data_IF_503410087452
#
_entry.id   IF_503410087452
#
_cell.length_a   1.000
_cell.length_b   1.000
_cell.length_c   1.000
_cell.angle_alpha   90.00
_cell.angle_beta   90.00
_cell.angle_gamma   90.00
#
_symmetry.space_group_name_H-M   'P 1'
#
loop_
_entity.id
_entity.type
_entity.pdbx_description
1 polymer ?
#
# COMPACT_ATOMS: atom_id res chain seq x y z
N UNK A 1 20.90 7.52 -1.39
CA UNK A 1 19.42 7.16 -0.86
C UNK A 1 19.03 7.89 -0.43
N UNK A 2 17.76 8.10 0.02
CA UNK A 2 17.47 9.33 1.18
C UNK A 2 16.15 8.49 1.56
N UNK A 3 16.51 8.06 3.03
CA UNK A 3 15.10 7.22 3.59
C UNK A 3 13.61 6.97 3.74
N UNK A 4 13.86 8.94 3.64
CA UNK A 4 12.49 9.20 3.64
C UNK A 4 11.53 8.87 2.32
N UNK A 5 12.88 8.99 0.93
CA UNK A 5 12.20 8.48 -0.68
C UNK A 5 11.76 7.53 -0.31
N UNK A 6 12.26 6.22 0.32
CA UNK A 6 12.02 4.87 0.42
C UNK A 6 10.75 5.05 1.24
N UNK A 7 10.54 5.56 1.93
CA UNK A 7 8.88 5.65 2.84
C UNK A 7 7.99 5.90 2.11
N UNK A 8 8.45 7.45 1.46
CA UNK A 8 6.92 7.71 0.68
C UNK A 8 6.91 6.77 -0.74
N UNK A 9 7.52 6.09 -1.40
CA UNK A 9 7.60 5.34 -2.41
C UNK A 9 6.90 3.84 -1.71
N UNK A 10 6.60 3.56 -0.53
CA UNK A 10 5.77 2.43 0.08
C UNK A 10 4.93 2.75 0.26
N UNK A 11 4.35 4.36 0.91
CA UNK A 11 3.35 4.92 1.16
C UNK A 11 2.76 4.98 -0.07
N UNK A 12 3.24 4.92 -1.34
CA UNK A 12 2.44 5.79 -2.51
C UNK A 12 1.96 4.72 -3.20
N UNK A 13 2.44 3.41 -2.91
CA UNK A 13 1.19 1.83 -3.70
C UNK A 13 -0.08 2.32 -3.05
N UNK A 14 -0.32 2.15 -1.83
CA UNK A 14 -1.66 2.65 -1.55
C UNK A 14 -2.12 3.86 -1.78
N UNK A 15 -1.69 4.21 -2.26
CA UNK A 15 -2.09 5.93 -2.71
C UNK A 15 -2.24 6.12 -3.58
N UNK A 16 -1.80 5.41 -4.55
CA UNK A 16 -1.91 5.72 -6.21
C UNK A 16 -3.04 4.67 -6.75
N UNK A 17 -3.50 3.14 -5.64
CA UNK A 17 -4.11 2.71 -5.75
C UNK A 17 -5.41 2.40 -4.77
N UNK A 18 -5.58 3.44 -4.15
CA UNK A 18 -6.71 3.82 -3.60
C UNK A 18 -8.13 3.24 -3.20
N UNK A 19 -8.62 2.83 -4.51
CA UNK A 19 -9.83 2.58 -5.19
C UNK A 19 -9.59 1.14 -4.26
N UNK A 20 -8.64 0.36 -5.43
CA UNK A 20 -8.09 -0.86 -5.07
C UNK A 20 -8.07 -1.78 -3.67
N UNK A 21 -7.04 -0.35 -2.69
CA UNK A 21 -6.66 -0.43 -1.51
C UNK A 21 -7.99 -0.30 -0.23
N UNK A 22 -8.47 0.32 -0.45
CA UNK A 22 -10.00 0.27 0.28
C UNK A 22 -10.76 -0.52 0.17
N UNK A 23 -10.82 -1.47 -0.76
CA UNK A 23 -11.81 -2.55 -1.21
C UNK A 23 -10.88 -3.75 -0.33
N UNK A 24 -9.59 -4.10 -0.54
CA UNK A 24 -8.86 -5.48 -0.36
C UNK A 24 -9.01 -4.95 1.35
N UNK A 25 -8.55 -4.27 2.12
CA UNK A 25 -8.31 -3.94 3.37
C UNK A 25 -9.96 -3.85 3.79
N UNK A 26 -10.77 -3.50 3.42
CA UNK A 26 -12.61 -3.67 3.68
C UNK A 26 -12.43 -5.00 4.46
N UNK A 27 -12.35 -5.74 3.22
CA UNK A 27 -12.73 -6.82 3.21
C UNK A 27 -12.16 -7.60 4.13
N UNK A 28 -10.38 -7.58 4.26
CA UNK A 28 -9.34 -8.12 4.47
C UNK A 28 -9.13 -8.24 6.14
N UNK A 29 -9.62 -6.90 6.62
CA UNK A 29 -9.64 -6.62 8.05
C UNK A 29 -10.83 -7.50 8.71
N UNK A 30 -12.04 -8.08 8.05
CA UNK A 30 -13.00 -8.07 8.72
C UNK A 30 -12.71 -9.83 8.87
N UNK A 31 -12.07 -10.29 8.40
CA UNK A 31 -11.25 -11.84 8.41
C UNK A 31 -10.21 -12.12 9.66
N UNK A 32 -8.97 -10.91 8.81
CA UNK A 32 -7.99 -10.57 9.74
C UNK A 32 -8.22 -10.77 11.17
N UNK A 33 -9.65 -9.81 11.84
CA UNK A 33 -9.78 -9.73 13.12
C UNK A 33 -10.75 -11.11 13.72
N UNK A 34 -11.16 -11.62 12.79
CA UNK A 34 -12.21 -12.97 13.70
C UNK A 34 -10.77 -14.23 13.87
N UNK A 35 -9.75 -14.24 12.90
CA UNK A 35 -8.74 -15.11 13.07
C UNK A 35 -7.97 -14.51 14.07
N UNK A 36 -7.68 -13.54 14.43
CA UNK A 36 -7.21 -12.55 15.88
C UNK A 36 -7.81 -13.41 17.21
N UNK A 37 -9.20 -12.53 16.52
CA UNK A 37 -10.31 -13.28 18.01
C UNK A 37 -11.17 -14.74 18.28
N UNK A 38 -10.50 -15.12 17.57
CA UNK A 38 -11.01 -16.73 17.75
C UNK A 38 -9.66 -17.62 18.04
N UNK A 39 -8.95 -17.38 17.41
CA UNK A 39 -7.29 -18.21 17.28
C UNK A 39 -7.67 -19.53 16.79
N UNK A 40 -6.74 -19.96 15.66
CA UNK A 40 -6.67 -20.94 15.21
C UNK A 40 -7.15 -22.28 16.33
N UNK A 41 -7.33 -22.42 17.23
CA UNK A 41 -7.15 -23.76 18.20
C UNK A 41 -8.54 -23.85 18.83
N UNK A 42 -9.53 -23.21 18.89
CA UNK A 42 -10.51 -22.94 19.54
C UNK A 42 -11.35 -24.84 19.43
N UNK A 43 -11.35 -25.49 18.35
CA UNK A 43 -11.22 -26.64 18.42
C UNK A 43 -10.95 -27.52 19.27
N UNK A 44 -9.59 -27.56 18.95
CA UNK A 44 -8.66 -28.33 19.75
C UNK A 44 -8.01 -28.09 21.67
N UNK A 45 -8.55 -26.92 22.15
CA UNK A 45 -8.83 -26.53 23.34
C UNK A 45 -9.87 -27.63 23.77
N UNK A 46 -10.77 -27.88 23.91
CA UNK A 46 -11.76 -28.11 25.06
C UNK A 46 -11.44 -30.23 24.30
N UNK A 47 -10.96 -31.01 23.55
CA UNK A 47 -10.42 -32.03 23.53
C UNK A 47 -9.24 -32.28 24.50
N UNK A 48 -8.59 -31.05 24.17
CA UNK A 48 -6.95 -30.95 25.07
C UNK A 48 -7.12 -31.09 26.27
N UNK A 49 -8.43 -30.21 26.61
CA UNK A 49 -8.87 -29.81 28.53
C UNK A 49 -9.33 -31.72 28.39
N UNK A 50 -9.94 -32.39 27.95
CA UNK A 50 -10.54 -33.87 28.13
C UNK A 50 -9.34 -34.96 28.55
N UNK A 51 -8.18 -34.70 27.51
CA UNK A 51 -7.19 -35.13 27.20
C UNK A 51 -6.32 -35.44 28.39
N UNK A 52 -6.06 -33.72 29.48
CA UNK A 52 -5.41 -33.47 30.23
C UNK A 52 -6.07 -34.08 31.61
N UNK A 53 -7.56 -34.18 31.13
CA UNK A 53 -8.51 -34.90 32.93
C UNK A 53 -8.06 -36.55 32.26
N UNK A 54 -8.21 -36.76 31.69
CA UNK A 54 -7.91 -38.12 31.47
C UNK A 54 -6.49 -38.61 31.42
N UNK A 55 -5.29 -38.13 31.55
CA UNK A 55 -3.82 -38.35 32.15
C UNK A 55 -3.16 -38.58 30.65
N UNK A 56 -3.84 -38.01 29.50
CA UNK A 56 -3.65 -39.18 28.01
C UNK A 56 -2.49 -37.93 27.34
N UNK A 57 -2.10 -36.63 27.87
CA UNK A 57 -1.60 -35.41 27.57
C UNK A 57 0.47 -36.22 27.91
N UNK A 58 0.81 -36.46 26.57
CA UNK A 58 2.06 -37.01 26.85
C UNK A 58 2.97 -35.95 26.80
N UNK A 59 4.04 -35.20 27.87
CA UNK A 59 4.58 -34.33 28.58
C UNK A 59 5.14 -33.25 27.64
N UNK A 60 5.79 -34.37 26.17
CA UNK A 60 6.78 -33.76 24.78
C UNK A 60 5.46 -32.84 24.17
N UNK A 61 4.53 -33.22 23.90
CA UNK A 61 3.15 -32.62 23.06
C UNK A 61 2.84 -30.74 24.26
N UNK A 62 2.77 -31.00 25.20
CA UNK A 62 3.21 -29.48 25.93
C UNK A 62 3.69 -28.13 25.18
N UNK A 63 4.59 -28.73 24.67
CA UNK A 63 5.57 -27.36 24.28
C UNK A 63 5.45 -26.86 22.57
N UNK A 64 5.45 -27.34 21.83
CA UNK A 64 5.11 -27.44 20.58
C UNK A 64 3.97 -26.45 19.90
N UNK A 65 3.20 -27.01 20.33
CA UNK A 65 1.68 -26.17 19.48
C UNK A 65 1.64 -24.55 20.42
N UNK A 66 2.49 -24.40 20.99
CA UNK A 66 1.96 -23.23 21.85
C UNK A 66 3.14 -21.74 21.31
N UNK A 67 4.39 -22.09 20.47
CA UNK A 67 5.10 -21.22 20.19
C UNK A 67 4.50 -20.82 18.56
N UNK A 68 4.35 -21.78 18.25
CA UNK A 68 3.53 -21.70 16.28
C UNK A 68 2.77 -20.46 16.45
N UNK A 69 1.55 -20.94 17.16
CA UNK A 69 0.28 -19.96 17.42
C UNK A 69 0.36 -19.10 17.82
N UNK A 70 1.55 -18.32 19.04
CA UNK A 70 1.90 -17.31 19.25
C UNK A 70 2.32 -16.23 17.85
N UNK A 71 3.43 -16.65 17.64
CA UNK A 71 3.91 -16.24 15.97
C UNK A 71 2.83 -15.72 15.08
N UNK A 72 1.85 -16.97 14.76
CA UNK A 72 0.49 -17.00 13.76
C UNK A 72 0.17 -15.07 13.86
N UNK A 73 -0.15 -15.38 15.87
CA UNK A 73 -1.27 -14.17 16.17
C UNK A 73 -0.32 -12.87 16.26
N UNK A 74 0.78 -12.94 16.01
CA UNK A 74 1.43 -11.88 15.69
C UNK A 74 1.94 -11.23 14.67
N UNK A 75 2.01 -11.96 13.74
CA UNK A 75 2.32 -11.93 12.01
C UNK A 75 0.70 -11.85 11.80
N UNK A 76 -0.59 -12.05 12.01
CA UNK A 76 -1.70 -11.61 12.09
C UNK A 76 -2.11 -10.07 11.95
N UNK A 77 -1.53 -10.09 13.96
CA UNK A 77 -1.99 -8.73 13.88
C UNK A 77 -1.31 -7.67 13.49
N UNK A 78 -0.06 -7.75 13.08
CA UNK A 78 1.16 -6.69 12.51
C UNK A 78 0.45 -6.45 10.79
N UNK A 79 -0.32 -7.75 10.35
CA UNK A 79 -0.45 -7.11 9.10
C UNK A 79 -1.89 -6.59 8.96
N UNK A 80 -2.87 -6.72 9.97
CA UNK A 80 -4.10 -6.22 10.21
C UNK A 80 -3.88 -4.66 10.56
N UNK A 81 -2.31 -4.07 11.34
CA UNK A 81 -2.48 -2.71 11.28
C UNK A 81 -1.75 -2.15 9.83
N UNK A 82 -1.04 -2.94 9.52
CA UNK A 82 -0.46 -2.63 7.86
C UNK A 82 -1.88 -2.25 7.06
N UNK A 83 -2.89 -3.37 7.06
CA UNK A 83 -4.02 -3.04 6.14
C UNK A 83 -4.59 -1.98 6.60
N UNK A 84 -5.22 -1.75 8.17
CA UNK A 84 -5.71 -0.61 8.55
C UNK A 84 -5.01 0.84 8.13
N UNK A 85 -3.30 0.87 8.26
CA UNK A 85 -2.77 1.91 7.80
C UNK A 85 -3.11 2.17 5.98
N UNK A 86 -3.08 1.11 5.41
CA UNK A 86 -3.04 1.21 3.62
C UNK A 86 -4.74 1.24 3.61
N UNK A 87 -5.85 1.24 4.66
CA UNK A 87 -6.92 1.69 4.35
C UNK A 87 -6.95 3.09 4.16
N UNK A 88 -6.37 3.80 5.36
CA UNK A 88 -6.71 5.08 5.70
C UNK A 88 -6.02 6.06 4.43
N UNK A 89 -4.88 5.29 4.17
CA UNK A 89 -3.91 6.11 3.18
C UNK A 89 -4.99 6.13 1.90
N UNK A 90 -5.67 5.05 1.73
CA UNK A 90 -6.31 4.80 0.34
C UNK A 90 -7.47 5.61 0.57
N UNK A 91 -8.22 5.95 1.65
CA UNK A 91 -9.42 6.86 1.67
C UNK A 91 -8.99 8.55 1.67
N UNK A 92 -7.68 8.77 2.29
CA UNK A 92 -6.98 10.13 2.31
C UNK A 92 -6.96 10.28 0.47
N UNK A 93 -6.32 9.57 -0.09
CA UNK A 93 -6.17 9.80 -1.56
C UNK A 93 -7.41 9.89 -2.60
N UNK A 94 -8.43 9.01 -2.08
CA UNK A 94 -9.72 8.94 -3.04
C UNK A 94 -10.25 10.23 -2.49
N UNK A 95 -10.04 11.09 -1.54
CA UNK A 95 -10.88 11.79 -1.06
C UNK A 95 -10.18 13.29 -1.52
N UNK A 96 -8.67 13.13 -1.94
CA UNK A 96 -7.62 14.22 -2.88
C UNK A 96 -6.46 14.72 -1.85
N UNK A 97 -6.47 13.84 -0.72
CA UNK A 97 -5.68 14.46 -0.31
C UNK A 97 -4.58 14.13 -0.42
N UNK A 98 -3.00 14.77 -0.47
CA UNK A 98 -2.16 14.83 -1.18
C UNK A 98 -1.55 14.35 -0.39
N UNK A 99 -1.72 12.88 0.45
CA UNK A 99 -0.79 12.24 1.26
C UNK A 99 0.73 11.64 0.96
N UNK A 100 0.73 11.23 -0.58
CA UNK A 100 2.55 11.58 -0.95
C UNK A 100 3.18 12.59 -2.02
N UNK A 101 1.95 12.68 -2.60
CA UNK A 101 1.91 13.94 -3.91
C UNK A 101 2.83 14.89 -3.54
N UNK A 102 1.93 15.29 -2.82
CA UNK A 102 3.33 16.59 -2.36
C UNK A 102 4.73 16.09 -1.85
N UNK A 103 5.15 15.65 -1.23
CA UNK A 103 6.75 15.43 -0.62
C UNK A 103 6.92 15.17 -2.15
N UNK A 104 6.88 14.05 -3.16
CA UNK A 104 7.00 14.15 -4.35
C UNK A 104 7.12 14.89 -5.51
N UNK A 105 5.92 16.00 -5.26
CA UNK A 105 6.19 17.34 -6.15
C UNK A 105 7.55 18.11 -5.71
N UNK A 106 7.76 18.23 -4.50
CA UNK A 106 9.30 18.92 -3.73
C UNK A 106 10.24 18.44 -3.93
N UNK A 107 10.60 17.49 -3.89
CA UNK A 107 11.78 16.75 -3.89
C UNK A 107 12.15 15.61 -4.62
N UNK A 108 10.94 15.57 -5.89
CA UNK A 108 10.98 14.76 -7.31
C UNK A 108 11.70 15.32 -8.11
N UNK A 109 12.47 14.34 -9.12
CA UNK A 109 13.12 15.42 -10.26
C UNK A 109 12.14 15.10 -11.59
N UNK A 110 12.42 16.35 -11.88
CA UNK A 110 11.56 16.80 -13.23
C UNK A 110 11.81 15.97 -14.19
N UNK A 111 10.96 15.68 -15.11
CA UNK A 111 11.33 15.23 -16.65
C UNK A 111 9.91 15.27 -17.52
N UNK A 112 10.72 15.39 -18.78
CA UNK A 112 8.97 15.68 -19.56
C UNK A 112 8.32 13.94 -19.68
N UNK A 113 7.47 13.65 -20.02
CA UNK A 113 6.34 12.93 -20.31
C UNK A 113 5.39 12.61 -21.00
N UNK A 114 4.87 12.08 -21.73
CA UNK A 114 3.27 12.36 -22.29
C UNK A 114 2.38 11.21 -21.33
N UNK A 115 0.63 11.30 -21.87
CA UNK A 115 0.37 11.12 -21.24
C UNK A 115 -0.53 10.21 -22.40
N UNK A 116 -0.99 8.72 -22.31
CA UNK A 116 -1.69 8.17 -23.00
C UNK A 116 -2.92 7.30 -21.86
N UNK A 117 -4.24 8.12 -22.00
CA UNK A 117 -5.47 8.05 -20.92
C UNK A 117 -5.02 7.79 -19.50
N UNK A 118 -5.10 6.65 -18.87
CA UNK A 118 -4.64 6.27 -17.82
C UNK A 118 -3.24 5.78 -17.58
N UNK A 119 -2.53 6.10 -18.19
CA UNK A 119 -0.94 5.62 -18.38
C UNK A 119 0.27 6.74 -18.91
N UNK A 120 1.16 6.77 -18.31
CA UNK A 120 1.90 8.22 -18.10
C UNK A 120 3.40 7.33 -18.24
N UNK A 121 3.98 7.98 -19.21
CA UNK A 121 5.33 7.61 -19.82
C UNK A 121 6.40 8.20 -19.75
N UNK A 122 7.36 8.44 -19.26
CA UNK A 122 8.77 9.55 -18.97
C UNK A 122 10.12 8.52 -18.93
N UNK A 123 10.97 9.40 -19.00
CA UNK A 123 12.44 9.02 -19.75
C UNK A 123 12.95 9.64 -18.02
N UNK A 124 13.76 8.92 -17.48
CA UNK A 124 14.62 8.72 -16.39
C UNK A 124 15.65 9.56 -16.33
N UNK A 125 16.54 10.43 -15.42
CA UNK A 125 17.89 10.95 -16.08
C UNK A 125 19.11 9.80 -16.60
N UNK A 126 18.62 8.83 -15.99
CA UNK A 126 19.45 7.48 -16.50
C UNK A 126 19.24 6.66 -17.73
N UNK A 127 18.09 7.77 -18.56
CA UNK A 127 17.88 7.29 -19.97
C UNK A 127 16.90 5.70 -20.20
N UNK A 128 16.23 5.40 -18.75
CA UNK A 128 15.16 4.51 -18.71
C UNK A 128 14.32 5.18 -18.81
N UNK A 129 13.63 3.99 -19.54
CA UNK A 129 11.64 4.86 -19.90
C UNK A 129 11.02 3.70 -18.92
N UNK A 130 10.12 4.69 -18.51
CA UNK A 130 8.82 3.87 -17.61
C UNK A 130 7.56 4.57 -18.08
N UNK A 131 6.96 3.46 -18.57
CA UNK A 131 5.13 3.55 -18.35
C UNK A 131 4.33 3.26 -16.84
N UNK A 132 3.89 4.15 -16.75
CA UNK A 132 3.33 3.60 -15.49
C UNK A 132 1.99 4.11 -15.35
N UNK A 133 0.70 3.58 -14.70
CA UNK A 133 -0.20 3.61 -14.40
C UNK A 133 -0.40 5.01 -13.43
N UNK A 134 -1.63 5.79 -14.36
CA UNK A 134 -1.72 6.86 -13.26
C UNK A 134 -3.44 6.69 -12.91
N UNK A 135 -4.07 6.19 -12.15
CA UNK A 135 -4.82 5.64 -12.38
C UNK A 135 -6.02 7.18 -12.02
N UNK A 136 -7.38 6.73 -12.76
CA UNK A 136 -8.84 7.90 -12.65
C UNK A 136 -8.93 8.17 -11.22
N UNK A 137 -8.99 6.97 -10.21
CA UNK A 137 -9.60 7.30 -8.89
C UNK A 137 -8.73 7.91 -7.93
N UNK A 138 -7.57 8.06 -8.38
CA UNK A 138 -6.55 8.72 -7.39
C UNK A 138 -5.40 8.78 -8.59
N UNK A 139 -5.73 9.90 -9.53
CA UNK A 139 -4.97 10.36 -10.32
C UNK A 139 -3.44 11.34 -9.82
N UNK A 140 -2.56 10.47 -10.40
CA UNK A 140 -1.07 11.05 -9.97
C UNK A 140 -0.76 12.69 -10.46
N UNK A 141 -1.79 13.72 -10.46
CA UNK A 141 -1.67 14.95 -10.76
C UNK A 141 -1.73 15.91 -9.18
N UNK A 142 -0.76 17.26 -9.13
CA UNK A 142 -0.39 17.97 -8.05
C UNK A 142 0.19 19.15 -8.43
N UNK A 143 -0.33 20.54 -8.31
CA UNK A 143 -1.36 20.80 -6.97
C UNK A 143 -2.62 20.55 -7.06
N UNK A 144 -3.23 20.41 -8.45
CA UNK A 144 -4.73 20.62 -9.15
C UNK A 144 -5.16 19.06 -9.34
N UNK A 145 -5.24 18.50 -8.47
CA UNK A 145 -6.02 17.55 -8.99
C UNK A 145 -6.88 16.88 -10.09
N UNK A 146 -7.69 18.34 -9.88
CA UNK A 146 -8.65 17.86 -11.37
C UNK A 146 -8.24 18.92 -12.38
N UNK A 147 -6.86 19.21 -12.74
CA UNK A 147 -6.54 19.41 -13.43
C UNK A 147 -6.37 18.95 -15.05
N UNK A 148 -7.43 19.04 -15.83
CA UNK A 148 -7.59 18.37 -17.30
C UNK A 148 -6.08 18.75 -17.79
N UNK A 149 -6.06 17.55 -18.33
CA UNK A 149 -4.60 16.97 -19.31
C UNK A 149 -5.02 16.10 -20.47
N UNK A 150 -4.92 16.96 -21.63
CA UNK A 150 -5.04 16.15 -22.91
C UNK A 150 -4.21 15.44 -22.85
N UNK A 151 -4.80 13.76 -23.77
CA UNK A 151 -4.02 13.11 -24.20
C UNK A 151 -2.95 13.08 -25.01
N UNK A 152 -1.47 12.91 -25.37
CA UNK A 152 -0.72 12.81 -26.55
C UNK A 152 0.02 14.25 -25.84
N UNK A 153 -0.07 14.99 -25.22
CA UNK A 153 0.78 16.62 -24.86
C UNK A 153 1.91 16.11 -23.84
N UNK A 154 2.71 17.04 -23.72
CA UNK A 154 3.66 16.54 -23.12
C UNK A 154 3.76 17.98 -21.97
N UNK A 155 3.99 16.22 -20.69
CA UNK A 155 3.62 17.22 -19.63
C UNK A 155 5.23 17.15 -18.61
N UNK A 156 5.27 17.58 -17.29
CA UNK A 156 6.09 17.84 -16.21
C UNK A 156 5.72 16.66 -15.16
N UNK A 157 6.56 15.48 -15.33
CA UNK A 157 6.29 14.77 -14.25
C UNK A 157 7.91 14.50 -13.37
N UNK A 158 7.15 14.45 -12.17
CA UNK A 158 8.58 14.27 -11.39
C UNK A 158 8.56 13.42 -10.53
N UNK A 159 9.38 12.42 -10.49
CA UNK A 159 9.52 11.17 -10.17
C UNK A 159 10.82 11.04 -8.65
N UNK A 160 10.86 10.51 -7.94
CA UNK A 160 12.04 9.96 -6.93
C UNK A 160 12.92 9.40 -7.56
N UNK A 161 13.95 9.34 -7.58
CA UNK A 161 15.23 9.39 -8.11
C UNK A 161 15.64 8.04 -8.28
N UNK A 162 15.80 7.45 -6.51
CA UNK A 162 16.03 5.86 -6.38
C UNK A 162 14.72 5.04 -6.45
N UNK A 163 13.35 5.78 -7.18
CA UNK A 163 12.05 5.14 -6.78
C UNK A 163 11.12 5.59 -8.28
N UNK A 164 11.57 5.38 -9.37
CA UNK A 164 10.43 6.14 -10.56
C UNK A 164 8.95 5.38 -10.65
N UNK A 165 8.55 4.56 -9.86
CA UNK A 165 7.26 4.17 -9.94
C UNK A 165 6.49 5.11 -8.96
N UNK A 166 7.11 6.15 -8.44
CA UNK A 166 6.73 7.16 -7.52
C UNK A 166 6.87 8.37 -8.21
N UNK A 167 6.25 8.76 -8.62
CA UNK A 167 6.02 10.07 -9.60
C UNK A 167 4.35 11.18 -9.07
N UNK A 168 4.47 12.20 -9.74
CA UNK A 168 3.61 12.90 -10.03
C UNK A 168 3.84 13.97 -11.30
N UNK A 169 2.28 14.00 -11.38
CA UNK A 169 2.22 15.10 -12.78
C UNK A 169 2.41 16.82 -12.36
N UNK A 170 3.11 17.45 -12.54
CA UNK A 170 3.39 19.04 -12.33
C UNK A 170 2.57 19.17 -12.85
N UNK A 171 0.84 19.72 -12.28
CA UNK A 171 0.35 20.73 -13.22
C UNK A 171 0.21 22.29 -12.72
N UNK A 172 1.55 22.68 -12.42
CA UNK A 172 1.34 24.35 -12.43
C UNK A 172 2.53 24.39 -13.71
N UNK A 173 3.05 23.35 -14.56
CA UNK A 173 4.04 23.38 -15.28
C UNK A 173 3.66 22.70 -16.74
N UNK A 174 2.13 22.36 -16.53
CA UNK A 174 1.29 22.08 -17.99
C UNK A 174 1.16 22.87 -18.44
N UNK A 175 1.02 22.88 -19.94
CA UNK A 175 0.58 24.21 -20.59
C UNK A 175 -1.07 23.78 -20.35
N UNK A 176 -2.31 24.87 -19.87
CA UNK A 176 -3.55 24.91 -19.72
C UNK A 176 -3.53 25.49 -21.31
#
# INVERSE_FOLDING_TARGET
>A
MNPMDTLIWLLNFPASHGYAMVFIAGFSILGLFVISARGIGSSGDALRRIREREGLLDPRQRATGHVGGRVLRILFRVLAFVMLGSLVIGILSLTGVPVTRAYIHDNGRPTTGTIDGDWVTFTTAEGVEYTLESNFFTPAVYPDRDAFISTGEPVVVRYLPGHPQAFVIDSSQTPG
#
